data_IF_362414729133
#
_entry.id   IF_362414729133
#
_cell.length_a   1.000
_cell.length_b   1.000
_cell.length_c   1.000
_cell.angle_alpha   90.00
_cell.angle_beta   90.00
_cell.angle_gamma   90.00
#
_symmetry.space_group_name_H-M   'P 1'
#
loop_
_entity.id
_entity.type
_entity.pdbx_description
1 polymer ?
#
# COMPACT_ATOMS: atom_id res chain seq x y z
N UNK A 1 5.15 5.55 8.46
CA UNK A 1 4.87 7.15 6.99
C UNK A 1 3.65 6.21 6.54
N UNK A 2 2.63 7.28 5.57
CA UNK A 2 2.09 6.81 4.96
C UNK A 2 2.05 5.88 3.33
N UNK A 3 1.27 5.06 3.09
CA UNK A 3 1.88 4.63 1.75
C UNK A 3 2.11 5.54 0.58
N UNK A 4 1.31 6.75 1.08
CA UNK A 4 1.04 7.76 -0.41
C UNK A 4 2.38 8.65 -0.44
N UNK A 5 3.44 8.21 0.92
CA UNK A 5 4.50 9.12 0.73
C UNK A 5 5.33 8.08 0.60
N UNK A 6 5.82 6.73 -0.24
CA UNK A 6 6.96 6.35 -0.46
C UNK A 6 7.15 6.83 -1.45
N UNK A 7 8.26 6.50 -2.13
CA UNK A 7 9.27 6.61 -3.57
C UNK A 7 9.34 5.68 -4.42
N UNK A 8 9.02 5.74 -5.69
CA UNK A 8 9.55 4.49 -6.44
C UNK A 8 10.77 3.69 -6.44
N UNK A 9 10.60 2.48 -6.50
CA UNK A 9 11.99 1.54 -6.28
C UNK A 9 12.36 1.24 -4.17
N UNK A 10 10.88 1.79 -3.58
CA UNK A 10 11.12 2.00 -1.82
C UNK A 10 10.74 0.77 -1.81
N UNK A 11 11.72 -0.19 -1.14
CA UNK A 11 11.06 -1.47 -0.02
C UNK A 11 10.26 -0.68 1.16
N UNK A 12 9.01 -1.51 1.59
CA UNK A 12 8.54 -1.52 2.56
C UNK A 12 7.90 -2.75 3.11
N UNK A 13 7.18 -2.43 4.55
CA UNK A 13 6.16 -3.72 5.10
C UNK A 13 5.37 -2.55 5.58
N UNK A 14 3.83 -3.30 5.37
CA UNK A 14 2.71 -2.79 5.75
C UNK A 14 2.51 -3.01 7.15
N UNK A 15 2.31 -1.66 8.09
CA UNK A 15 2.02 -1.79 9.18
C UNK A 15 1.14 -1.68 10.00
N UNK A 16 0.37 -1.13 9.26
CA UNK A 16 -1.27 -0.83 10.13
C UNK A 16 -2.04 -0.23 8.74
N UNK A 17 -3.19 -0.95 9.00
CA UNK A 17 -4.51 -0.72 7.87
C UNK A 17 -5.84 0.34 8.31
N UNK A 18 -5.54 1.38 8.76
CA UNK A 18 -6.72 2.01 9.33
C UNK A 18 -8.25 2.31 8.42
N UNK A 19 -9.18 2.63 8.90
CA UNK A 19 -10.54 2.41 8.16
C UNK A 19 -11.15 1.66 8.89
N UNK A 20 -12.51 1.49 8.69
CA UNK A 20 -13.65 0.26 9.24
C UNK A 20 -13.59 -0.93 8.58
N UNK A 21 -14.05 -2.02 9.19
CA UNK A 21 -13.81 -2.91 8.30
C UNK A 21 -14.39 -4.00 7.21
N UNK A 22 -15.01 -2.85 6.38
CA UNK A 22 -15.68 -2.65 4.85
C UNK A 22 -14.22 -2.82 4.41
N UNK A 23 -13.70 -1.42 4.44
CA UNK A 23 -12.44 -0.82 4.27
C UNK A 23 -11.17 -1.94 4.15
N UNK A 24 -11.07 -2.54 5.13
CA UNK A 24 -9.92 -3.49 5.57
C UNK A 24 -10.17 -4.76 5.02
N UNK A 25 -11.35 -5.22 5.07
CA UNK A 25 -11.77 -6.64 4.18
C UNK A 25 -11.62 -6.20 2.39
N UNK A 26 -11.78 -5.27 2.15
CA UNK A 26 -11.64 -5.09 0.82
C UNK A 26 -10.21 -5.30 0.35
N UNK A 27 -9.40 -3.96 0.98
CA UNK A 27 -8.09 -4.20 1.31
C UNK A 27 -7.11 -5.37 1.00
N UNK A 28 -7.97 -6.45 2.09
CA UNK A 28 -7.05 -7.15 2.50
C UNK A 28 -7.26 -8.63 1.03
N UNK A 29 -8.62 -8.11 0.23
CA UNK A 29 -8.71 -8.94 -0.47
C UNK A 29 -7.83 -9.27 -1.97
N UNK A 30 -7.59 -7.67 -2.30
CA UNK A 30 -6.17 -7.62 -3.02
C UNK A 30 -4.86 -7.43 -2.91
N UNK A 31 -4.77 -8.45 -1.49
CA UNK A 31 -3.33 -9.11 -0.91
C UNK A 31 -2.95 -7.78 0.04
N UNK A 32 -3.24 -6.74 0.10
CA UNK A 32 -2.57 -5.66 1.22
C UNK A 32 -2.95 -6.05 2.75
N UNK A 33 -2.12 -6.67 3.71
CA UNK A 33 -2.41 -7.25 5.05
C UNK A 33 -1.21 -6.58 5.55
N UNK A 34 -1.52 -6.81 7.00
CA UNK A 34 -0.37 -6.39 7.72
C UNK A 34 1.03 -7.07 7.81
N UNK A 35 2.00 -6.93 8.01
CA UNK A 35 3.40 -7.85 7.96
C UNK A 35 3.75 -7.76 6.70
N UNK A 36 3.07 -7.94 5.66
CA UNK A 36 3.37 -8.15 3.88
C UNK A 36 4.41 -7.21 3.73
N UNK A 37 5.43 -7.32 2.91
CA UNK A 37 6.59 -7.09 2.38
C UNK A 37 6.40 -6.13 0.93
N UNK A 38 6.72 -5.03 0.67
CA UNK A 38 6.13 -4.64 -1.04
C UNK A 38 7.31 -3.79 -1.18
N UNK A 39 7.09 -3.22 -2.75
CA UNK A 39 8.05 -2.63 -3.08
C UNK A 39 6.80 -1.52 -3.83
N UNK A 40 7.40 -0.44 -3.97
CA UNK A 40 6.59 0.77 -4.31
C UNK A 40 7.48 1.07 -5.93
N UNK A 41 6.48 0.31 -7.35
CA UNK A 41 6.67 0.95 -8.24
C UNK A 41 6.47 2.17 -8.97
N UNK A 42 5.41 2.67 -8.57
CA UNK A 42 5.32 4.18 -9.41
C UNK A 42 4.19 4.53 -8.21
N UNK A 43 4.04 6.15 -7.90
CA UNK A 43 3.79 6.98 -6.82
C UNK A 43 4.02 8.75 -7.93
N UNK A 44 2.80 8.57 -8.85
CA UNK A 44 2.66 9.74 -9.37
C UNK A 44 1.33 10.25 -8.67
N UNK A 45 1.42 11.49 -8.16
CA UNK A 45 0.31 12.23 -7.55
C UNK A 45 -1.24 12.35 -8.39
N UNK A 46 -1.43 11.86 -9.46
CA UNK A 46 -2.79 11.65 -9.25
C UNK A 46 -3.09 10.76 -9.82
N UNK A 47 -2.41 9.71 -9.96
CA UNK A 47 -2.62 8.33 -10.22
C UNK A 47 -2.91 7.14 -8.99
N UNK A 48 -3.09 6.33 -8.57
CA UNK A 48 -3.08 4.77 -7.82
C UNK A 48 -1.62 4.97 -7.90
N UNK A 49 -1.57 4.09 -6.62
CA UNK A 49 0.15 3.99 -5.82
C UNK A 49 0.21 2.53 -6.36
N UNK A 50 1.03 2.49 -7.23
CA UNK A 50 1.68 0.88 -7.99
C UNK A 50 2.32 0.23 -6.82
N UNK A 51 1.77 -0.90 -6.77
CA UNK A 51 2.76 -1.81 -5.66
C UNK A 51 3.23 -3.06 -6.09
N UNK A 52 4.19 -3.69 -5.76
CA UNK A 52 4.63 -5.16 -6.46
C UNK A 52 4.60 -5.51 -4.73
N UNK A 53 3.63 -6.72 -4.79
CA UNK A 53 3.95 -7.67 -3.51
C UNK A 53 3.58 -8.91 -4.33
N UNK A 54 3.63 -9.98 -3.31
CA UNK A 54 3.49 -11.41 -3.70
C UNK A 54 3.38 -11.55 -5.02
N UNK A 55 4.53 -11.08 -5.46
CA UNK A 55 4.49 -11.55 -6.97
C UNK A 55 3.15 -11.04 -8.13
N UNK A 56 3.01 -9.56 -6.97
CA UNK A 56 1.55 -9.58 -8.14
C UNK A 56 1.91 -7.79 -8.29
N UNK A 57 1.56 -7.27 -9.17
CA UNK A 57 1.40 -5.67 -9.33
C UNK A 57 0.03 -5.18 -9.24
N UNK A 58 -0.21 -4.43 -8.08
CA UNK A 58 -1.49 -3.68 -7.31
C UNK A 58 -1.92 -1.93 -7.28
N UNK A 59 -2.78 -1.60 -7.74
CA UNK A 59 -3.01 -0.20 -7.47
C UNK A 59 -3.85 0.49 -7.00
N UNK A 60 -3.44 0.82 -5.75
CA UNK A 60 -4.16 1.01 -4.80
C UNK A 60 -4.07 3.11 -4.75
N UNK A 61 -5.91 2.99 -4.79
CA UNK A 61 -6.15 4.35 -4.89
C UNK A 61 -5.53 5.76 -3.90
N UNK A 62 -5.56 6.63 -4.15
CA UNK A 62 -4.77 7.63 -3.43
C UNK A 62 -5.37 7.75 -1.54
N UNK A 63 -7.01 7.53 -1.99
CA UNK A 63 -7.52 7.71 -0.85
C UNK A 63 -7.07 6.74 0.34
N UNK A 64 -7.25 5.31 -0.11
CA UNK A 64 -7.16 4.41 0.48
C UNK A 64 -5.72 4.29 0.86
N UNK A 65 -4.82 4.58 0.30
CA UNK A 65 -3.22 4.60 0.86
C UNK A 65 -2.76 5.54 1.57
N UNK A 66 -3.84 6.62 1.92
CA UNK A 66 -3.42 7.67 2.73
C UNK A 66 -3.60 6.75 4.50
N UNK A 67 -4.94 5.69 4.14
CA UNK A 67 -4.94 4.92 5.66
C UNK A 67 -3.68 3.85 5.77
N UNK A 68 -2.84 3.61 4.72
CA UNK A 68 -2.63 2.16 5.29
C UNK A 68 -1.14 3.16 5.58
N UNK A 69 -0.31 2.59 6.71
CA UNK A 69 0.95 3.27 7.27
C UNK A 69 1.95 2.02 7.22
N UNK A 70 2.94 2.54 6.61
CA UNK A 70 4.14 1.53 6.38
C UNK A 70 5.33 1.70 6.74
N UNK A 71 5.96 0.51 6.88
CA UNK A 71 7.90 1.13 7.03
C UNK A 71 8.55 0.87 6.08
N UNK A 72 9.51 1.95 5.86
CA UNK A 72 10.69 1.77 4.92
C UNK A 72 11.72 0.81 5.49
N UNK A 73 12.31 -0.04 4.31
CA UNK A 73 13.40 -1.20 4.58
C UNK A 73 14.37 -0.36 4.03
#
# INVERSE_FOLDING_TARGET
MKLTETRPDQNGVIREIGGDAHFMNRIAAIGVTEGTAFKTVRNDRKMPVLLYLRETLIAVNRKDAERIEVEAQ
#
